data_IF_829504735817
#
_entry.id   IF_829504735817
#
_cell.length_a   1.000
_cell.length_b   1.000
_cell.length_c   1.000
_cell.angle_alpha   90.00
_cell.angle_beta   90.00
_cell.angle_gamma   90.00
#
_symmetry.space_group_name_H-M   'P 1'
#
loop_
_entity.id
_entity.type
_entity.pdbx_description
1 polymer ?
#
# COMPACT_ATOMS: atom_id res chain seq x y z
N UNK A 1 -10.74 20.45 -10.83
CA UNK A 1 -11.20 19.07 -10.72
C UNK A 1 -10.55 18.61 -9.88
N UNK A 2 -10.80 17.44 -8.55
CA UNK A 2 -10.24 16.52 -7.73
C UNK A 2 -10.34 15.13 -8.11
N UNK A 3 -9.50 14.52 -8.60
CA UNK A 3 -9.15 12.62 -9.07
C UNK A 3 -8.39 11.94 -7.50
N UNK A 4 -9.62 10.61 -7.50
CA UNK A 4 -9.61 10.20 -5.96
C UNK A 4 -8.82 8.62 -6.16
N UNK A 5 -7.64 8.36 -5.62
CA UNK A 5 -6.96 6.61 -6.42
C UNK A 5 -7.08 6.14 -4.69
N UNK A 6 -6.85 5.19 -4.66
CA UNK A 6 -6.94 3.91 -3.22
C UNK A 6 -6.26 2.51 -4.12
N UNK A 7 -5.25 1.79 -3.45
CA UNK A 7 -4.67 0.48 -4.22
C UNK A 7 -5.65 -0.65 -3.70
N UNK A 8 -6.59 -0.61 -2.84
CA UNK A 8 -7.45 -1.53 -2.68
C UNK A 8 -8.93 -1.35 -3.08
N UNK A 9 -9.87 -1.75 -3.87
CA UNK A 9 -11.18 -1.81 -4.33
C UNK A 9 -12.22 -1.23 -2.98
N UNK A 10 -12.03 -1.34 -1.71
CA UNK A 10 -12.74 -1.03 -0.77
C UNK A 10 -11.92 0.49 -0.16
N UNK A 11 -11.01 0.62 -0.32
CA UNK A 11 -10.61 1.66 0.16
C UNK A 11 -11.21 2.68 -0.65
N UNK A 12 -10.94 2.57 -2.16
CA UNK A 12 -10.90 3.14 -3.36
C UNK A 12 -13.17 3.36 -3.53
N UNK A 13 -13.72 2.34 -2.72
CA UNK A 13 -15.52 2.78 -2.45
C UNK A 13 -15.21 3.88 -1.76
N UNK A 14 -14.47 4.02 -0.29
CA UNK A 14 -15.15 4.72 0.81
C UNK A 14 -14.87 6.14 0.65
N UNK A 15 -13.53 6.55 -1.05
CA UNK A 15 -13.13 7.82 -0.56
C UNK A 15 -14.02 7.90 -2.39
N UNK A 16 -15.10 7.39 -3.02
CA UNK A 16 -15.90 7.57 -3.96
C UNK A 16 -14.28 7.96 -5.40
N UNK A 17 -13.96 7.09 -5.05
CA UNK A 17 -12.40 7.35 -6.23
C UNK A 17 -12.63 5.84 -6.93
N UNK A 18 -11.18 5.65 -7.67
CA UNK A 18 -11.30 3.93 -8.33
C UNK A 18 -9.67 3.93 -7.67
N UNK A 19 -9.94 2.29 -8.04
CA UNK A 19 -8.38 1.69 -7.98
C UNK A 19 -7.02 2.33 -8.32
N UNK A 20 -6.00 2.50 -8.13
CA UNK A 20 -4.34 2.92 -8.38
C UNK A 20 -4.07 1.85 -9.97
N UNK A 21 -4.66 0.22 -9.90
CA UNK A 21 -4.14 -0.54 -10.72
C UNK A 21 -5.60 -0.08 -12.10
N UNK A 22 -6.64 0.12 -11.45
CA UNK A 22 -8.06 0.28 -12.61
C UNK A 22 -7.09 1.60 -13.48
N UNK A 23 -6.78 2.77 -12.68
CA UNK A 23 -6.26 4.02 -13.21
C UNK A 23 -5.55 3.26 -14.25
N UNK A 24 -3.90 2.92 -14.04
CA UNK A 24 -3.09 2.40 -14.88
C UNK A 24 -3.47 1.74 -15.67
N UNK A 25 -4.71 1.11 -15.57
CA UNK A 25 -4.90 0.04 -17.14
C UNK A 25 -4.11 -1.68 -16.57
N UNK A 26 -3.51 -1.93 -15.46
CA UNK A 26 -3.05 -3.00 -15.24
C UNK A 26 -4.27 -3.68 -15.19
N UNK A 27 -4.93 -4.45 -16.67
CA UNK A 27 -5.52 -5.45 -16.19
C UNK A 27 -4.89 -6.71 -16.27
N UNK A 28 -5.19 -7.64 -14.65
CA UNK A 28 -4.18 -8.55 -14.60
C UNK A 28 -4.01 -9.88 -15.76
N UNK A 29 -4.80 -9.71 -16.42
CA UNK A 29 -4.46 -10.74 -18.07
C UNK A 29 -4.05 -9.90 -19.64
N UNK A 30 -3.41 -9.07 -19.51
CA UNK A 30 -3.53 -8.69 -20.78
C UNK A 30 -1.86 -8.45 -21.45
N UNK A 31 -1.09 -10.03 -22.08
CA UNK A 31 0.29 -9.47 -22.37
C UNK A 31 0.77 -7.99 -22.89
N UNK A 32 -0.90 -7.35 -23.09
CA UNK A 32 -0.23 -5.71 -23.31
C UNK A 32 -0.09 -5.19 -22.36
N UNK A 33 1.06 -4.53 -21.91
CA UNK A 33 1.27 -3.26 -21.29
C UNK A 33 0.49 -2.44 -22.18
N UNK A 34 -0.24 -1.54 -21.34
CA UNK A 34 -1.39 -0.55 -21.87
C UNK A 34 -0.31 0.43 -22.43
N UNK A 35 0.90 0.53 -23.32
CA UNK A 35 1.50 1.75 -23.90
C UNK A 35 0.51 2.67 -24.16
N UNK A 36 0.48 3.98 -23.19
CA UNK A 36 -0.04 5.40 -23.13
C UNK A 36 0.92 5.83 -23.96
N UNK A 37 0.33 6.03 -24.81
CA UNK A 37 1.45 6.66 -26.13
C UNK A 37 0.63 8.16 -25.27
N UNK A 38 1.69 8.94 -25.50
CA UNK A 38 1.44 10.79 -25.63
C UNK A 38 0.32 10.63 -27.17
N UNK A 39 -0.27 11.52 -26.63
CA UNK A 39 -1.14 11.87 -27.85
C UNK A 39 -2.84 10.93 -27.55
N UNK A 40 -2.42 9.84 -26.72
CA UNK A 40 -3.94 9.58 -26.37
C UNK A 40 -5.48 10.43 -25.75
N UNK A 41 -6.04 10.99 -26.80
CA UNK A 41 -7.33 11.73 -26.57
C UNK A 41 -7.78 11.76 -25.50
N UNK A 42 -7.77 10.68 -24.86
CA UNK A 42 -9.25 10.20 -23.80
C UNK A 42 -8.69 10.57 -22.93
N UNK A 43 -7.60 10.11 -22.50
CA UNK A 43 -6.82 10.06 -21.22
C UNK A 43 -6.39 11.52 -20.86
N UNK A 44 -6.30 12.12 -22.10
CA UNK A 44 -5.50 13.69 -21.95
C UNK A 44 -7.02 14.78 -21.76
N UNK A 45 -8.19 14.33 -22.70
CA UNK A 45 -9.13 15.12 -22.27
C UNK A 45 -9.88 14.95 -20.43
N UNK A 46 -9.22 13.89 -20.51
CA UNK A 46 -10.11 13.41 -18.96
C UNK A 46 -9.24 13.78 -17.43
N UNK A 47 -7.98 13.65 -17.62
CA UNK A 47 -7.07 14.37 -17.31
C UNK A 47 -6.58 16.18 -17.33
N UNK A 48 -6.71 16.58 -18.36
CA UNK A 48 -6.67 18.14 -18.31
C UNK A 48 -7.42 18.71 -17.30
N UNK A 49 -8.77 18.91 -16.98
CA UNK A 49 -9.26 19.46 -15.63
C UNK A 49 -9.05 19.44 -14.09
N UNK A 50 -7.97 18.06 -14.14
CA UNK A 50 -7.79 17.54 -13.18
C UNK A 50 -6.31 18.57 -12.16
N UNK A 51 -6.82 19.06 -11.02
CA UNK A 51 -5.78 19.96 -10.24
C UNK A 51 -5.56 19.45 -9.26
N UNK A 52 -5.93 18.83 -8.49
CA UNK A 52 -5.62 17.74 -7.38
C UNK A 52 -6.03 16.30 -7.76
N UNK A 53 -4.52 15.59 -6.82
CA UNK A 53 -4.67 14.07 -6.90
C UNK A 53 -4.67 13.41 -5.34
N UNK A 54 -5.95 12.88 -4.74
CA UNK A 54 -5.91 12.14 -3.45
C UNK A 54 -5.41 10.77 -3.69
N UNK A 55 -4.90 9.97 -2.71
CA UNK A 55 -4.11 8.93 -2.82
C UNK A 55 -4.42 8.40 -1.98
N UNK A 56 -5.21 7.56 -1.43
CA UNK A 56 -5.65 7.21 0.17
C UNK A 56 -4.67 5.36 0.19
N UNK A 57 -4.56 5.23 1.15
CA UNK A 57 -3.77 4.10 1.96
C UNK A 57 -2.53 3.91 1.17
N UNK A 58 -1.75 4.97 1.41
CA UNK A 58 -0.54 5.18 0.76
C UNK A 58 0.60 4.18 1.07
N UNK A 59 0.68 3.68 1.99
CA UNK A 59 1.45 2.72 2.54
C UNK A 59 1.47 1.67 1.69
N UNK A 60 0.69 1.04 1.61
CA UNK A 60 0.50 -0.24 0.82
C UNK A 60 1.11 -0.02 -1.01
N UNK A 61 1.21 1.69 -1.31
CA UNK A 61 1.79 1.70 -2.38
C UNK A 61 3.19 2.09 -2.47
N UNK A 62 3.87 0.51 -3.59
CA UNK A 62 5.25 0.77 -3.57
C UNK A 62 6.15 1.53 -4.08
N UNK A 63 7.58 1.36 -4.71
CA UNK A 63 7.68 2.37 -5.35
C UNK A 63 7.86 2.41 -6.49
N UNK A 64 7.51 1.16 -7.40
CA UNK A 64 7.68 0.72 -8.68
C UNK A 64 6.01 1.57 -9.39
N UNK A 65 5.16 1.34 -8.43
CA UNK A 65 3.67 1.48 -8.68
C UNK A 65 3.55 3.11 -8.62
N UNK A 66 4.24 3.86 -7.55
CA UNK A 66 4.17 5.01 -7.55
C UNK A 66 5.01 5.63 -8.68
N UNK A 67 5.92 5.64 -9.39
CA UNK A 67 6.76 6.08 -10.51
C UNK A 67 5.94 5.51 -11.37
N UNK A 68 4.89 4.60 -12.10
CA UNK A 68 4.37 4.12 -13.22
C UNK A 68 3.19 5.21 -12.98
N UNK A 69 2.51 5.53 -11.98
CA UNK A 69 1.84 6.60 -11.66
C UNK A 69 2.00 7.90 -11.88
N UNK A 70 3.06 8.49 -11.82
CA UNK A 70 3.61 9.69 -11.99
C UNK A 70 4.17 10.09 -13.54
N UNK A 71 4.55 8.71 -14.02
CA UNK A 71 4.84 8.65 -15.52
C UNK A 71 3.15 8.77 -16.91
N UNK A 72 2.36 8.07 -16.15
CA UNK A 72 1.08 7.97 -16.83
C UNK A 72 0.49 9.28 -16.82
N UNK A 73 0.67 10.34 -15.68
CA UNK A 73 -0.03 11.34 -15.25
C UNK A 73 0.58 12.57 -15.79
N UNK A 74 2.15 12.39 -16.00
CA UNK A 74 2.58 13.66 -16.77
C UNK A 74 2.46 13.23 -18.58
N UNK A 75 2.15 12.09 -18.69
CA UNK A 75 2.08 11.48 -20.43
C UNK A 75 0.51 12.39 -20.25
N UNK A 76 -0.37 12.15 -19.82
CA UNK A 76 -2.52 12.90 -19.67
C UNK A 76 -2.00 14.35 -19.62
N UNK A 77 -0.92 14.48 -19.03
CA UNK A 77 -0.81 16.23 -18.59
C UNK A 77 -0.05 17.23 -19.81
N UNK A 78 0.59 16.15 -20.66
CA UNK A 78 1.04 16.46 -21.71
C UNK A 78 2.64 17.33 -21.00
N UNK A 79 3.19 17.06 -19.91
CA UNK A 79 3.74 17.74 -19.18
C UNK A 79 5.57 16.81 -19.16
N UNK A 80 6.55 17.59 -18.71
CA UNK A 80 8.06 17.37 -18.96
C UNK A 80 8.23 15.91 -18.00
N UNK A 81 8.26 14.95 -18.27
CA UNK A 81 8.28 13.82 -17.35
C UNK A 81 9.49 14.23 -15.91
N UNK A 82 10.10 15.45 -16.11
CA UNK A 82 10.87 16.11 -14.37
C UNK A 82 9.78 16.34 -14.02
N UNK A 83 8.66 17.01 -13.99
CA UNK A 83 7.75 17.59 -13.52
C UNK A 83 7.22 16.66 -12.63
N UNK A 84 6.92 17.05 -11.55
CA UNK A 84 6.47 15.88 -10.05
C UNK A 84 4.94 15.55 -10.88
N UNK A 85 4.22 14.40 -11.32
CA UNK A 85 2.80 14.50 -11.42
C UNK A 85 2.62 15.40 -12.69
N UNK A 86 2.93 15.72 -13.53
CA UNK A 86 2.49 16.42 -14.46
C UNK A 86 2.44 18.19 -14.09
N UNK A 87 2.59 18.82 -12.42
CA UNK A 87 2.57 19.93 -12.31
C UNK A 87 0.98 19.43 -11.11
N UNK A 88 0.22 18.80 -11.11
CA UNK A 88 -0.69 19.08 -10.39
C UNK A 88 -0.64 19.01 -8.63
N UNK A 89 -1.51 19.52 -7.98
CA UNK A 89 -1.48 18.87 -6.26
C UNK A 89 -1.61 17.61 -6.25
N UNK A 90 -0.85 17.05 -4.80
CA UNK A 90 -0.79 15.66 -4.60
C UNK A 90 -1.44 15.50 -3.40
N UNK A 91 -1.98 15.01 -2.68
CA UNK A 91 -2.31 14.96 -1.33
C UNK A 91 -2.70 13.14 -0.84
N UNK A 92 -1.33 12.76 -0.06
CA UNK A 92 -1.43 11.26 0.20
C UNK A 92 -2.13 11.30 1.69
N UNK A 93 -3.06 10.46 1.84
CA UNK A 93 -3.22 9.89 2.84
C UNK A 93 -2.54 8.57 3.28
N UNK A 94 -1.97 7.89 4.31
CA UNK A 94 -1.93 6.46 4.59
C UNK A 94 -1.10 6.74 6.19
N UNK A 95 -0.98 5.41 6.63
CA UNK A 95 -0.13 5.39 7.57
C UNK A 95 0.82 3.83 7.46
N UNK A 96 2.08 4.32 7.44
CA UNK A 96 2.83 3.71 7.20
C UNK A 96 3.16 2.20 8.47
N UNK A 97 2.90 2.60 9.26
CA UNK A 97 3.11 1.47 10.44
C UNK A 97 1.78 0.20 9.81
N UNK A 98 0.94 0.32 9.28
CA UNK A 98 -0.13 -0.65 8.94
C UNK A 98 -0.32 -1.66 8.05
N UNK A 99 0.26 -1.49 6.58
CA UNK A 99 0.51 -2.41 5.77
C UNK A 99 1.63 -2.06 4.72
N UNK A 100 2.49 -2.57 4.65
CA UNK A 100 3.38 -3.09 3.68
C UNK A 100 2.84 -3.03 2.08
N UNK A 101 3.86 -2.26 0.72
CA UNK A 101 3.17 -2.87 -0.16
C UNK A 101 3.45 -4.60 -0.38
N UNK A 102 2.62 -4.61 -1.63
CA UNK A 102 2.85 -6.22 -1.91
C UNK A 102 3.77 -6.51 -3.18
N UNK A 103 4.87 -7.48 -3.01
CA UNK A 103 5.58 -7.24 -4.32
C UNK A 103 6.37 -6.26 -4.77
N UNK A 104 6.27 -5.15 -4.45
CA UNK A 104 6.88 -3.58 -4.08
C UNK A 104 7.95 -3.24 -2.79
N UNK A 105 8.62 -2.20 -2.83
CA UNK A 105 9.36 -2.22 -2.33
C UNK A 105 8.55 -0.90 -1.62
N UNK A 106 8.29 -0.82 -0.02
CA UNK A 106 8.16 0.42 0.79
C UNK A 106 8.57 1.36 0.50
N UNK A 107 8.08 2.53 0.28
CA UNK A 107 8.26 4.31 0.20
C UNK A 107 9.42 4.68 0.80
N UNK A 108 9.58 4.11 1.82
CA UNK A 108 10.36 4.62 3.43
C UNK A 108 12.08 3.85 2.84
N UNK A 109 12.03 2.67 1.77
CA UNK A 109 13.32 2.00 1.24
C UNK A 109 14.62 2.57 1.09
N UNK A 110 15.43 2.91 1.67
CA UNK A 110 16.37 3.56 1.89
C UNK A 110 17.17 3.14 0.56
N UNK A 111 16.92 3.73 -0.80
CA UNK A 111 17.30 3.51 -2.18
C UNK A 111 18.70 4.24 -2.24
N UNK A 112 19.50 3.20 -1.74
CA UNK A 112 21.38 2.87 -2.82
C UNK A 112 21.35 2.51 -3.87
N UNK A 113 21.90 3.98 -4.87
CA UNK A 113 22.41 3.06 -6.21
C UNK A 113 23.40 1.83 -5.57
N UNK A 114 23.99 1.01 -6.42
CA UNK A 114 24.97 0.28 -5.76
C UNK A 114 26.26 1.36 -6.80
N UNK A 115 26.76 1.70 -5.68
CA UNK A 115 28.08 2.68 -6.52
C UNK A 115 29.19 1.83 -6.36
N UNK A 116 29.75 1.43 -7.21
CA UNK A 116 30.73 1.02 -7.97
C UNK A 116 30.87 -0.69 -7.38
N UNK A 117 30.59 -1.65 -8.58
CA UNK A 117 31.41 -2.61 -9.28
C UNK A 117 31.84 -2.41 -10.45
N UNK A 118 33.09 -2.64 -10.52
CA UNK A 118 33.72 -2.49 -11.63
C UNK A 118 33.00 -3.00 -13.36
N UNK A 119 31.76 -3.04 -13.50
CA UNK A 119 30.99 -3.11 -14.79
C UNK A 119 29.73 -2.00 -14.71
N UNK A 120 29.88 -1.57 -15.75
CA UNK A 120 28.88 -0.63 -16.37
C UNK A 120 27.51 -1.32 -16.68
N UNK A 121 27.60 -1.89 -15.54
CA UNK A 121 25.82 -2.57 -15.67
C UNK A 121 24.53 -1.52 -15.32
N UNK A 122 23.72 -1.48 -16.99
CA UNK A 122 22.52 -0.94 -17.26
C UNK A 122 21.79 -1.03 -16.30
N UNK A 123 21.19 -0.18 -15.66
CA UNK A 123 20.20 -0.22 -14.74
C UNK A 123 18.49 -1.31 -14.99
N UNK A 124 18.19 -1.63 -14.61
CA UNK A 124 17.35 -2.43 -14.81
C UNK A 124 15.71 -1.14 -14.65
N UNK A 125 14.91 -1.11 -15.38
CA UNK A 125 13.21 -0.73 -15.59
C UNK A 125 12.98 -0.50 -13.87
N UNK A 126 12.88 -1.49 -12.74
CA UNK A 126 12.33 -1.35 -11.90
C UNK A 126 13.73 -0.41 -10.80
N UNK A 127 14.89 -0.67 -10.98
CA UNK A 127 15.47 0.21 -10.46
C UNK A 127 15.53 2.28 -10.39
N UNK A 128 15.10 1.92 -12.12
CA UNK A 128 15.11 3.36 -12.66
C UNK A 128 13.78 4.19 -11.77
N UNK A 129 12.83 3.00 -11.95
CA UNK A 129 11.26 3.31 -11.28
C UNK A 129 11.41 3.66 -9.97
N UNK A 130 12.10 2.55 -8.92
CA UNK A 130 12.43 3.28 -7.75
C UNK A 130 13.21 4.57 -7.39
N UNK A 131 14.47 4.64 -8.03
CA UNK A 131 14.94 5.91 -7.88
C UNK A 131 13.75 7.47 -8.09
N UNK A 132 12.62 7.29 -8.81
CA UNK A 132 12.36 8.32 -9.45
C UNK A 132 11.26 8.66 -8.83
N UNK A 133 10.23 7.16 -7.86
CA UNK A 133 9.75 7.33 -6.66
C UNK A 133 10.30 8.06 -5.39
N UNK A 134 11.35 7.48 -4.89
CA UNK A 134 12.18 7.50 -4.15
C UNK A 134 12.17 9.50 -4.40
N UNK A 135 12.85 10.11 -5.31
CA UNK A 135 12.70 11.56 -5.84
C UNK A 135 11.43 12.33 -5.67
N UNK A 136 9.81 11.60 -6.12
CA UNK A 136 8.76 12.27 -5.63
C UNK A 136 8.13 12.20 -3.88
N UNK A 137 9.08 11.31 -3.56
CA UNK A 137 8.65 11.19 -2.20
C UNK A 137 9.45 12.10 -1.65
N UNK A 138 10.49 12.45 -1.95
CA UNK A 138 11.52 13.49 -1.18
C UNK A 138 11.38 15.02 -1.50
N UNK A 139 10.35 15.59 -2.33
CA UNK A 139 9.49 16.15 -2.66
C UNK A 139 8.07 16.37 -1.83
N UNK A 140 7.91 16.08 -1.24
CA UNK A 140 6.54 16.12 0.05
C UNK A 140 7.15 17.39 0.64
N UNK A 141 6.05 18.81 0.47
CA UNK A 141 6.76 20.02 1.19
C UNK A 141 5.81 19.95 2.19
N UNK A 142 4.90 19.07 2.37
CA UNK A 142 4.34 19.54 4.11
C UNK A 142 3.56 18.18 4.51
N UNK A 143 3.97 17.57 5.84
CA UNK A 143 3.23 16.83 6.60
C UNK A 143 2.11 17.29 7.66
N UNK A 144 0.79 16.65 7.57
CA UNK A 144 0.32 16.61 8.50
C UNK A 144 0.38 15.55 9.27
N UNK A 145 0.36 15.32 10.44
CA UNK A 145 0.21 14.40 11.72
C UNK A 145 -1.08 14.65 12.07
N UNK A 146 -2.03 13.46 12.42
CA UNK A 146 -3.18 13.44 13.47
C UNK A 146 -3.00 12.32 14.06
N UNK A 147 -3.20 13.07 15.59
CA UNK A 147 -2.78 12.39 16.63
C UNK A 147 -4.11 12.05 17.66
N UNK A 148 -5.35 12.52 17.52
CA UNK A 148 -6.23 12.09 17.94
C UNK A 148 -6.86 10.70 17.59
N UNK A 149 -6.94 9.78 17.91
CA UNK A 149 -7.81 8.76 17.36
C UNK A 149 -9.41 8.82 18.02
N UNK A 150 -10.59 9.22 16.76
CA UNK A 150 -11.43 9.22 17.04
C UNK A 150 -12.40 7.94 16.24
N UNK A 151 -11.85 6.69 16.42
CA UNK A 151 -12.97 4.89 15.81
C UNK A 151 -13.50 4.65 17.24
N UNK A 152 -12.96 5.16 18.58
CA UNK A 152 -13.06 4.66 19.54
C UNK A 152 -13.10 5.68 21.07
N UNK A 153 -14.29 5.35 22.01
CA UNK A 153 -13.90 6.01 23.24
C UNK A 153 -13.27 4.86 24.40
N UNK A 154 -12.90 4.27 24.11
CA UNK A 154 -12.75 2.67 24.88
C UNK A 154 -11.01 3.06 25.46
N UNK A 155 -10.89 3.93 26.71
CA UNK A 155 -9.60 4.51 26.72
C UNK A 155 -8.31 2.58 26.97
N UNK A 156 -9.36 1.81 27.39
CA UNK A 156 -8.06 0.87 27.95
C UNK A 156 -7.48 -0.04 26.30
N UNK A 157 -8.61 0.11 25.45
CA UNK A 157 -8.46 -0.55 23.73
C UNK A 157 -7.85 0.37 23.36
N UNK A 158 -7.53 1.83 23.55
CA UNK A 158 -6.98 2.94 22.92
C UNK A 158 -5.45 2.91 23.24
N UNK A 159 -5.21 2.42 24.77
CA UNK A 159 -3.55 2.26 25.00
C UNK A 159 -3.16 1.11 24.71
N UNK A 160 -3.79 0.17 24.28
CA UNK A 160 -3.56 -1.05 24.08
C UNK A 160 -3.08 -0.99 22.25
N UNK A 161 -3.83 -0.64 21.68
CA UNK A 161 -3.57 0.05 19.99
C UNK A 161 -2.38 0.66 19.66
N UNK A 162 -2.04 1.78 20.65
CA UNK A 162 -1.21 2.78 20.88
C UNK A 162 0.45 2.03 21.16
N UNK A 163 0.35 0.74 21.60
CA UNK A 163 1.29 -0.12 22.10
C UNK A 163 1.43 -0.98 21.01
N UNK A 164 0.56 -1.83 20.79
CA UNK A 164 0.73 -2.37 19.73
C UNK A 164 1.30 -1.91 18.50
N UNK A 165 0.88 -0.40 17.70
CA UNK A 165 1.21 -0.07 16.82
C UNK A 165 3.03 0.42 16.90
N UNK A 166 3.30 0.54 17.81
CA UNK A 166 5.03 0.76 18.56
C UNK A 166 5.71 -0.39 19.01
N UNK A 167 5.17 -1.52 19.01
CA UNK A 167 5.41 -3.26 19.14
C UNK A 167 5.76 -3.14 20.65
N UNK A 168 5.01 -2.45 21.69
CA UNK A 168 5.43 -2.31 23.11
C UNK A 168 4.28 -3.10 24.00
N UNK A 169 3.37 -3.94 23.30
CA UNK A 169 2.48 -4.74 24.06
C UNK A 169 3.00 -5.11 25.92
N UNK A 170 2.34 -5.24 26.45
CA UNK A 170 3.06 -5.95 27.94
C UNK A 170 1.74 -7.17 27.89
N UNK A 171 1.73 -7.84 29.01
CA UNK A 171 1.23 -9.03 29.65
C UNK A 171 -0.53 -8.46 29.93
N UNK A 172 -0.77 -7.12 30.35
CA UNK A 172 -2.20 -6.75 30.38
C UNK A 172 -2.89 -6.92 29.19
N UNK A 173 -2.09 -6.46 28.12
CA UNK A 173 -2.68 -6.40 26.77
C UNK A 173 -3.07 -7.36 25.78
N UNK A 174 -2.17 -8.54 26.76
CA UNK A 174 -2.63 -10.07 26.12
C UNK A 174 -3.67 -10.41 27.24
N UNK A 175 -3.53 -10.31 28.11
CA UNK A 175 -4.98 -10.78 29.06
C UNK A 175 -6.29 -9.79 28.41
N UNK A 176 -6.11 -8.75 28.37
CA UNK A 176 -7.13 -8.09 27.31
C UNK A 176 -8.03 -8.91 26.13
N UNK A 177 -6.87 -8.98 25.41
CA UNK A 177 -7.01 -9.65 24.38
C UNK A 177 -7.80 -11.40 24.18
N UNK A 178 -7.18 -11.70 25.13
CA UNK A 178 -8.25 -12.93 25.95
C UNK A 178 -9.61 -13.02 26.56
N UNK A 179 -9.64 -11.77 26.85
CA UNK A 179 -11.34 -11.71 27.05
C UNK A 179 -12.17 -11.69 26.09
N UNK A 180 -11.99 -11.23 24.61
CA UNK A 180 -12.05 -11.21 23.68
C UNK A 180 -12.60 -12.54 22.50
N UNK A 181 -11.90 -13.54 23.56
CA UNK A 181 -12.27 -15.52 22.76
C UNK A 181 -13.38 -15.49 23.04
N UNK A 182 -14.31 -15.33 22.57
CA UNK A 182 -15.60 -15.56 22.61
C UNK A 182 -15.39 -17.27 22.52
N UNK A 183 -15.90 -18.24 24.16
CA UNK A 183 -15.98 -19.38 23.99
C UNK A 183 -14.70 -19.80 24.48
N UNK A 184 -14.18 -19.75 26.01
CA UNK A 184 -13.08 -21.00 26.88
C UNK A 184 -14.27 -21.13 27.95
N UNK A 185 -13.82 -22.85 28.59
CA UNK A 185 -12.89 -23.30 28.46
C UNK A 185 -13.37 -25.13 28.06
N UNK A 186 -14.70 -25.20 26.85
CA UNK A 186 -15.01 -26.37 26.55
C UNK A 186 -15.22 -26.77 25.22
N UNK A 187 -13.91 -26.26 24.27
CA UNK A 187 -13.82 -26.57 23.23
C UNK A 187 -12.63 -27.70 23.38
N UNK A 188 -12.53 -28.84 22.99
CA UNK A 188 -11.18 -29.55 23.39
C UNK A 188 -10.16 -29.07 22.38
N UNK A 189 -9.14 -29.24 22.07
CA UNK A 189 -7.69 -28.85 21.65
C UNK A 189 -8.49 -29.05 19.87
N UNK A 190 -7.48 -28.69 19.05
CA UNK A 190 -7.91 -29.16 17.34
C UNK A 190 -8.05 -30.23 17.13
N UNK A 191 -7.15 -30.64 18.28
CA UNK A 191 -6.78 -32.07 17.78
C UNK A 191 -8.07 -33.47 18.43
N UNK A 192 -8.77 -32.66 19.07
CA UNK A 192 -9.99 -33.61 19.80
C UNK A 192 -11.04 -33.61 18.93
N UNK A 193 -11.68 -34.92 18.90
CA UNK A 193 -13.34 -34.99 18.51
C UNK A 193 -13.93 -33.85 18.41
N UNK A 194 -14.85 -33.24 17.17
CA UNK A 194 -14.80 -33.64 16.08
C UNK A 194 -13.87 -32.82 15.14
N UNK A 195 -12.83 -31.92 15.43
CA UNK A 195 -12.01 -31.32 14.99
C UNK A 195 -11.01 -32.27 14.50
N UNK A 196 -10.64 -33.27 14.85
CA UNK A 196 -9.81 -34.42 14.46
C UNK A 196 -10.02 -35.14 12.86
N UNK A 197 -11.38 -35.20 13.38
CA UNK A 197 -12.10 -35.80 11.80
C UNK A 197 -12.42 -35.31 10.64
N UNK A 198 -11.82 -33.76 10.59
CA UNK A 198 -11.80 -32.62 9.73
C UNK A 198 -10.94 -32.90 8.45
N UNK A 199 -11.10 -32.92 6.97
CA UNK A 199 -10.69 -33.05 6.24
C UNK A 199 -8.98 -32.56 6.12
N UNK A 200 -7.59 -33.26 5.93
CA UNK A 200 -6.24 -33.15 6.21
C UNK A 200 -6.04 -31.70 4.88
N UNK A 201 -6.97 -31.32 4.20
CA UNK A 201 -6.70 -29.58 3.94
C UNK A 201 -7.28 -28.51 4.60
N UNK A 202 -7.83 -28.75 5.71
CA UNK A 202 -7.60 -27.53 6.92
C UNK A 202 -6.84 -27.46 7.64
N UNK A 203 -5.74 -28.92 7.84
CA UNK A 203 -4.63 -28.77 8.56
C UNK A 203 -2.67 -27.79 7.63
N UNK A 204 -3.22 -28.28 6.25
CA UNK A 204 -2.21 -27.78 5.72
C UNK A 204 -1.80 -26.48 5.63
N UNK A 205 -3.43 -25.50 5.61
CA UNK A 205 -3.28 -24.09 5.58
C UNK A 205 -2.68 -23.52 6.23
N UNK A 206 -3.64 -24.22 7.75
CA UNK A 206 -2.81 -23.15 9.07
C UNK A 206 -1.30 -23.24 9.62
N UNK A 207 -0.99 -24.35 9.15
CA UNK A 207 0.88 -24.66 9.08
C UNK A 207 1.68 -23.95 8.34
N UNK A 208 1.16 -24.31 6.92
CA UNK A 208 2.27 -23.25 6.21
C UNK A 208 2.63 -22.51 5.99
N UNK A 209 1.21 -21.28 6.46
CA UNK A 209 2.07 -19.86 6.96
C UNK A 209 2.43 -19.70 8.24
N UNK A 210 3.24 -20.44 9.38
CA UNK A 210 3.79 -20.32 10.32
C UNK A 210 4.93 -21.02 10.22
N UNK A 211 5.02 -22.03 9.31
CA UNK A 211 6.76 -21.98 9.49
C UNK A 211 7.35 -21.80 8.41
N UNK A 212 7.14 -20.86 7.67
CA UNK A 212 7.70 -20.20 6.22
C UNK A 212 7.68 -18.83 6.92
N UNK A 213 8.19 -18.15 8.07
CA UNK A 213 8.86 -17.03 9.03
C UNK A 213 8.77 -17.60 10.18
N UNK A 214 10.14 -18.18 9.85
CA UNK A 214 11.35 -18.27 11.13
C UNK A 214 12.59 -18.22 10.10
#
# INVERSE_FOLDING_TARGET
MMRKLAPTGIAAAEIDGMTTHSFLGEQCNCEKACTIKPGDSKLEKEWRPVEYLLINNMSMVGLALLAKLNQIICAAKYADPHVPFGGINVIFFGDYLQYRPVYDAPLHTNFSLPIKSKSSKILTEKQIQHCVAHSLILQINFVVKFTQQMQTEDTRYLQLLERLRHRQCNYDDYELLLTWVVGQPSIGSLRDSPWNKGNFLFYFWTMYHLSSSF
#
